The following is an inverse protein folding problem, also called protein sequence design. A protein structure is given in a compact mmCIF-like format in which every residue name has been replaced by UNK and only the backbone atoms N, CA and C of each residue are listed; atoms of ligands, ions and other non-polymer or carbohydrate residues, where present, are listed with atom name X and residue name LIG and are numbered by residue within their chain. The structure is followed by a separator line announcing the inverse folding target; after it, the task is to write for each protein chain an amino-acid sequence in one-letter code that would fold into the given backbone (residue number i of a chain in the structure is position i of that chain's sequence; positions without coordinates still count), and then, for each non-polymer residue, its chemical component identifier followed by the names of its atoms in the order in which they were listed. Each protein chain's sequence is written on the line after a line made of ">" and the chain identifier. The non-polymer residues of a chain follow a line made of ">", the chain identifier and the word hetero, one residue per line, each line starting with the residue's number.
data_IF_990610574892
#
_entry.id   IF_990610574892
#
_cell.length_a   1.000
_cell.length_b   1.000
_cell.length_c   1.000
_cell.angle_alpha   90.00
_cell.angle_beta   90.00
_cell.angle_gamma   90.00
#
_symmetry.space_group_name_H-M   'P 1'
#
loop_
_entity.id
_entity.type
_entity.pdbx_description
1 polymer ?
#
# COMPACT_ATOMS: atom_id res chain seq x y z
N UNK A 1 -85.47 7.91 -20.14
CA UNK A 1 -84.14 7.89 -18.59
C UNK A 1 -83.60 6.58 -19.61
N UNK A 2 -82.42 6.42 -20.04
CA UNK A 2 -81.22 6.92 -19.55
C UNK A 2 -80.05 7.31 -21.01
N UNK A 3 -79.50 8.43 -20.78
CA UNK A 3 -78.73 8.98 -22.05
C UNK A 3 -76.92 8.35 -21.81
N UNK A 4 -76.47 7.72 -22.53
CA UNK A 4 -75.49 7.40 -22.22
C UNK A 4 -74.48 7.67 -23.23
N UNK A 5 -73.31 9.46 -21.97
CA UNK A 5 -72.43 10.08 -22.44
C UNK A 5 -71.51 9.62 -23.13
N UNK A 6 -70.53 10.33 -23.90
CA UNK A 6 -69.52 10.27 -24.80
C UNK A 6 -67.99 10.24 -23.93
N UNK A 7 -67.48 8.99 -24.07
CA UNK A 7 -66.11 8.35 -23.84
C UNK A 7 -65.16 9.46 -24.16
N UNK A 8 -64.36 9.98 -23.04
CA UNK A 8 -62.87 10.75 -23.25
C UNK A 8 -61.66 9.59 -23.92
N UNK A 9 -61.11 11.03 -24.44
CA UNK A 9 -59.93 9.96 -24.91
C UNK A 9 -58.67 9.61 -23.99
N UNK A 10 -58.44 8.82 -24.02
CA UNK A 10 -57.06 8.06 -22.87
C UNK A 10 -55.82 9.12 -23.62
N UNK A 11 -55.24 10.14 -22.24
CA UNK A 11 -53.95 10.42 -22.76
C UNK A 11 -52.97 9.49 -22.47
N UNK A 12 -52.12 9.22 -23.26
CA UNK A 12 -50.86 8.46 -23.33
C UNK A 12 -49.69 9.01 -22.15
N UNK A 13 -49.16 8.63 -21.30
CA UNK A 13 -48.21 8.89 -20.56
C UNK A 13 -47.14 8.63 -20.92
N UNK A 14 -46.02 9.86 -20.68
CA UNK A 14 -44.80 10.21 -21.34
C UNK A 14 -43.97 9.31 -21.02
N UNK A 15 -43.39 8.83 -21.92
CA UNK A 15 -42.03 7.93 -21.63
C UNK A 15 -40.88 8.35 -20.47
N UNK A 16 -40.28 7.46 -19.67
CA UNK A 16 -39.47 7.73 -18.84
C UNK A 16 -38.37 8.54 -19.34
N UNK A 17 -37.89 9.74 -18.88
CA UNK A 17 -36.52 10.48 -19.17
C UNK A 17 -35.64 9.55 -19.11
N UNK A 18 -34.75 8.94 -19.49
CA UNK A 18 -33.45 7.96 -18.86
C UNK A 18 -32.64 9.27 -18.77
N UNK A 19 -32.52 9.63 -16.80
CA UNK A 19 -31.02 10.84 -16.41
C UNK A 19 -29.51 10.23 -17.57
N UNK A 20 -28.99 10.96 -17.76
CA UNK A 20 -27.49 10.80 -18.64
C UNK A 20 -27.14 10.09 -17.47
N UNK A 21 -26.25 8.95 -17.47
CA UNK A 21 -25.29 8.36 -16.98
C UNK A 21 -24.43 8.84 -16.25
N UNK A 22 -23.61 9.00 -15.22
CA UNK A 22 -22.59 9.77 -14.81
C UNK A 22 -21.48 9.26 -15.10
N UNK A 23 -21.09 9.83 -15.71
CA UNK A 23 -19.19 9.76 -16.00
C UNK A 23 -19.03 9.41 -15.47
N UNK A 24 -18.18 7.92 -15.30
CA UNK A 24 -17.42 7.27 -14.48
C UNK A 24 -15.85 7.83 -14.84
N UNK A 25 -14.71 8.07 -13.41
CA UNK A 25 -13.84 8.33 -13.65
C UNK A 25 -12.64 7.27 -14.15
N UNK A 26 -11.45 6.84 -14.76
CA UNK A 26 -10.89 5.71 -15.34
C UNK A 26 -10.33 5.35 -14.04
N UNK A 27 -10.03 5.89 -12.59
CA UNK A 27 -9.56 5.39 -11.60
C UNK A 27 -10.56 4.42 -10.93
N UNK A 28 -11.69 4.20 -11.46
CA UNK A 28 -12.74 3.71 -10.65
C UNK A 28 -12.79 2.42 -11.74
N UNK A 29 -12.69 2.00 -12.56
CA UNK A 29 -12.33 0.96 -13.72
C UNK A 29 -12.00 -0.63 -12.62
N UNK A 30 -12.81 -1.45 -12.66
CA UNK A 30 -13.05 -2.52 -12.24
C UNK A 30 -11.89 -3.63 -13.50
N UNK A 31 -11.18 -4.49 -13.07
CA UNK A 31 -10.25 -5.43 -14.50
C UNK A 31 -11.22 -5.22 -15.22
N UNK A 32 -12.05 -6.33 -14.97
CA UNK A 32 -12.83 -6.33 -16.02
C UNK A 32 -13.48 -5.42 -16.98
N UNK A 33 -14.27 -4.34 -16.49
CA UNK A 33 -14.13 -3.22 -17.42
C UNK A 33 -13.09 -2.56 -18.26
N UNK A 34 -11.66 -2.73 -17.71
CA UNK A 34 -10.73 -2.69 -18.40
C UNK A 34 -10.38 -3.59 -19.36
N UNK A 35 -10.40 -5.01 -18.62
CA UNK A 35 -10.38 -5.83 -20.36
C UNK A 35 -11.35 -6.08 -21.02
N UNK A 36 -12.62 -5.40 -20.70
CA UNK A 36 -13.87 -5.13 -22.03
C UNK A 36 -13.63 -4.24 -22.69
N UNK A 37 -12.91 -2.62 -22.10
CA UNK A 37 -12.37 -2.02 -22.79
C UNK A 37 -11.50 -2.05 -23.95
N UNK A 38 -10.31 -3.01 -23.30
CA UNK A 38 -8.98 -3.25 -24.41
C UNK A 38 -9.41 -4.13 -25.29
N UNK A 39 -10.22 -5.12 -25.36
CA UNK A 39 -11.10 -6.29 -26.07
C UNK A 39 -11.90 -5.50 -27.03
N UNK A 40 -12.76 -4.64 -26.59
CA UNK A 40 -13.91 -3.60 -27.56
C UNK A 40 -12.60 -2.72 -28.58
N UNK A 41 -11.73 -2.20 -28.05
CA UNK A 41 -10.99 -1.36 -28.83
C UNK A 41 -10.05 -2.09 -29.88
N UNK A 42 -9.74 -3.41 -29.51
CA UNK A 42 -8.91 -4.21 -30.38
C UNK A 42 -9.80 -4.70 -31.40
N UNK A 43 -10.92 -5.19 -30.97
CA UNK A 43 -11.89 -5.44 -32.00
C UNK A 43 -12.18 -4.10 -33.14
N UNK A 44 -12.65 -2.97 -32.43
CA UNK A 44 -12.60 -1.74 -33.55
C UNK A 44 -11.53 -1.54 -34.29
N UNK A 45 -10.06 -1.64 -33.97
CA UNK A 45 -8.75 -1.64 -34.17
C UNK A 45 -9.02 -2.50 -35.95
N UNK A 46 -9.46 -3.89 -35.61
CA UNK A 46 -9.39 -5.20 -36.57
C UNK A 46 -10.45 -4.86 -37.35
N UNK A 47 -11.41 -4.05 -37.24
CA UNK A 47 -12.27 -3.35 -38.13
C UNK A 47 -11.89 -1.81 -39.04
N UNK A 48 -10.98 -0.94 -38.98
CA UNK A 48 -10.25 -0.55 -39.66
C UNK A 48 -9.68 -0.89 -40.28
N UNK A 49 -9.82 -0.25 -41.71
CA UNK A 49 -9.09 -0.89 -43.09
C UNK A 49 -7.55 0.06 -42.37
N UNK A 50 -6.78 -0.93 -42.95
CA UNK A 50 -5.24 -0.78 -42.26
C UNK A 50 -4.62 0.43 -43.57
N UNK A 51 -5.10 0.14 -44.83
CA UNK A 51 -4.18 0.92 -45.78
C UNK A 51 -4.63 1.95 -46.26
N UNK A 52 -5.65 2.58 -44.99
CA UNK A 52 -5.95 3.84 -45.12
C UNK A 52 -5.05 4.59 -44.39
N UNK A 53 -4.63 6.20 -45.21
CA UNK A 53 -3.88 6.96 -44.48
C UNK A 53 -4.16 7.59 -42.99
N UNK A 54 -5.82 7.65 -43.28
CA UNK A 54 -6.79 8.57 -41.87
C UNK A 54 -6.71 7.60 -40.72
N UNK A 55 -6.52 6.46 -40.63
CA UNK A 55 -6.89 5.56 -39.39
C UNK A 55 -5.41 4.95 -39.13
N UNK A 56 -4.68 5.11 -39.70
CA UNK A 56 -3.24 4.59 -39.39
C UNK A 56 -2.65 4.94 -38.41
N UNK A 57 -2.99 6.24 -37.94
CA UNK A 57 -3.05 7.19 -36.69
C UNK A 57 -3.90 6.82 -35.87
N UNK A 58 -5.09 6.66 -35.76
CA UNK A 58 -5.79 6.13 -34.75
C UNK A 58 -5.67 4.99 -34.42
N UNK A 59 -5.12 3.97 -35.10
CA UNK A 59 -4.91 2.69 -34.40
C UNK A 59 -3.47 2.71 -33.77
N UNK A 60 -2.53 3.50 -33.81
CA UNK A 60 -1.63 3.79 -33.01
C UNK A 60 -1.83 4.35 -31.80
N UNK A 61 -2.70 5.21 -32.01
CA UNK A 61 -2.93 5.99 -30.86
C UNK A 61 -3.91 5.30 -29.43
N UNK A 62 -4.80 4.27 -30.30
CA UNK A 62 -5.57 3.05 -29.65
C UNK A 62 -4.56 2.51 -28.86
N UNK A 63 -3.76 1.51 -29.76
CA UNK A 63 -2.61 0.98 -28.89
C UNK A 63 -2.08 1.26 -28.59
N UNK A 64 -1.65 2.68 -28.27
CA UNK A 64 -0.98 3.69 -27.11
C UNK A 64 -2.00 3.53 -25.93
N UNK A 65 -3.38 3.94 -26.12
CA UNK A 65 -3.86 3.71 -25.01
C UNK A 65 -3.82 2.46 -24.34
N UNK A 66 -4.44 1.27 -25.06
CA UNK A 66 -4.41 -0.35 -24.61
C UNK A 66 -3.28 -0.21 -23.89
N UNK A 67 -2.16 0.00 -24.73
CA UNK A 67 -0.74 0.18 -23.80
C UNK A 67 -0.35 0.80 -22.32
N UNK A 68 -1.30 1.43 -22.56
CA UNK A 68 -1.17 2.53 -21.44
C UNK A 68 -2.20 2.08 -19.79
N UNK A 69 -3.70 1.19 -20.63
CA UNK A 69 -4.57 0.77 -19.85
C UNK A 69 -4.02 -0.69 -19.21
N UNK A 70 -3.19 -1.62 -19.70
CA UNK A 70 -2.43 -2.78 -19.55
C UNK A 70 -1.13 -2.61 -19.11
N UNK A 71 -0.56 -1.93 -19.15
CA UNK A 71 0.21 -0.95 -17.55
C UNK A 71 -0.10 -0.95 -16.64
N UNK A 72 -0.84 0.35 -16.77
CA UNK A 72 -1.77 0.46 -15.39
C UNK A 72 -2.44 -1.20 -14.70
N UNK A 73 -2.62 -2.15 -15.42
CA UNK A 73 -3.92 -3.28 -15.02
C UNK A 73 -2.48 -4.07 -14.81
N UNK A 74 -1.44 -4.32 -15.60
CA UNK A 74 0.20 -5.58 -14.71
C UNK A 74 0.54 -4.60 -13.75
N UNK A 75 0.61 -3.39 -13.67
CA UNK A 75 0.77 -2.92 -12.00
C UNK A 75 -0.23 -3.15 -10.83
N UNK A 76 -1.56 -3.77 -11.40
CA UNK A 76 -2.41 -4.66 -10.12
C UNK A 76 -1.38 -5.97 -9.72
N UNK A 77 -0.56 -5.66 -8.41
CA UNK A 77 -0.49 -6.65 -7.39
C UNK A 77 -1.25 -7.83 -8.04
N UNK A 78 0.00 -9.01 -7.80
CA UNK A 78 -0.78 -10.48 -7.04
C UNK A 78 -1.62 -10.26 -5.97
N UNK A 79 -2.99 -10.44 -6.31
CA UNK A 79 -3.67 -10.53 -4.87
C UNK A 79 -3.22 -11.36 -4.47
N UNK A 80 -2.67 -11.40 -3.55
CA UNK A 80 -1.87 -12.95 -2.58
C UNK A 80 -3.18 -13.53 -1.83
N UNK A 81 -3.26 -14.43 -1.81
CA UNK A 81 -4.44 -15.29 -1.36
C UNK A 81 -4.00 -16.42 0.16
N UNK A 82 -5.08 -16.71 0.74
CA UNK A 82 -4.52 -17.86 2.01
C UNK A 82 -3.95 -19.10 1.57
N UNK A 83 -4.67 -19.25 -0.15
CA UNK A 83 -3.89 -20.41 -0.45
C UNK A 83 -2.29 -20.05 -1.12
N UNK A 84 -2.23 -19.04 -1.37
CA UNK A 84 -1.20 -18.26 -2.24
C UNK A 84 0.60 -18.98 -0.49
N UNK A 85 -0.13 -18.37 0.22
CA UNK A 85 0.74 -18.44 1.40
C UNK A 85 0.86 -20.04 1.91
N UNK A 86 -0.16 -20.72 1.78
CA UNK A 86 -0.04 -22.56 2.31
C UNK A 86 0.67 -22.76 0.60
N UNK A 87 0.45 -22.70 -0.28
CA UNK A 87 1.60 -23.09 -0.99
C UNK A 87 3.14 -22.55 -1.10
N UNK A 88 3.20 -21.80 -0.58
CA UNK A 88 4.51 -20.85 -0.32
C UNK A 88 5.10 -21.30 1.15
N UNK A 89 4.44 -22.43 1.69
CA UNK A 89 4.69 -22.67 3.57
C UNK A 89 4.81 -21.99 3.95
N UNK A 90 3.95 -20.54 3.78
CA UNK A 90 4.61 -19.59 4.65
C UNK A 90 2.86 -19.71 6.10
N UNK A 91 3.71 -19.96 7.46
CA UNK A 91 2.48 -20.09 8.38
C UNK A 91 2.37 -18.47 8.92
N UNK A 92 1.68 -18.61 9.64
CA UNK A 92 0.46 -17.11 10.36
C UNK A 92 0.45 -17.53 11.48
N UNK A 93 1.06 -16.42 12.49
CA UNK A 93 0.88 -16.38 13.75
C UNK A 93 0.70 -15.11 14.69
N UNK A 94 0.14 -14.77 15.89
CA UNK A 94 -0.12 -13.58 16.30
C UNK A 94 0.81 -13.34 17.17
N UNK A 95 0.99 -11.81 17.17
CA UNK A 95 1.69 -10.97 18.40
C UNK A 95 0.76 -10.26 18.86
N UNK A 96 1.37 -10.55 20.64
CA UNK A 96 0.26 -10.08 21.40
C UNK A 96 1.62 -8.78 22.21
N UNK A 97 1.35 -7.95 22.98
CA UNK A 97 1.79 -6.39 23.53
C UNK A 97 2.87 -7.35 24.55
N UNK A 98 3.83 -7.44 24.68
CA UNK A 98 4.52 -7.49 26.08
C UNK A 98 4.24 -6.86 27.50
N UNK A 99 4.48 -7.55 28.59
CA UNK A 99 3.74 -6.56 29.45
C UNK A 99 5.09 -5.26 29.58
N UNK A 100 4.59 -4.02 29.97
CA UNK A 100 4.85 -3.20 29.59
C UNK A 100 5.57 -2.55 28.35
N UNK A 101 5.02 -3.52 27.10
CA UNK A 101 5.85 -2.52 25.67
C UNK A 101 4.97 -1.51 25.18
N UNK A 102 4.13 -1.32 25.44
CA UNK A 102 3.52 -0.31 25.24
C UNK A 102 3.36 0.80 26.03
N UNK A 103 3.95 1.14 27.19
CA UNK A 103 4.66 2.62 28.03
C UNK A 103 6.02 2.48 27.36
N UNK A 104 7.11 1.37 27.24
CA UNK A 104 8.26 1.51 26.42
C UNK A 104 8.13 1.60 25.31
N UNK A 105 7.02 2.01 24.12
CA UNK A 105 7.32 2.20 23.48
C UNK A 105 7.04 3.31 22.47
N UNK A 106 5.62 4.12 24.07
CA UNK A 106 5.64 5.35 24.34
C UNK A 106 6.54 6.12 24.61
N UNK A 107 7.40 5.77 25.63
CA UNK A 107 8.45 6.66 26.49
C UNK A 107 9.54 6.74 25.06
N UNK A 108 9.79 6.20 24.09
CA UNK A 108 10.65 5.95 22.98
C UNK A 108 10.61 6.87 22.12
N UNK A 109 8.93 7.05 21.73
CA UNK A 109 8.32 8.25 20.82
C UNK A 109 8.37 9.03 21.32
N UNK A 110 8.58 9.51 22.56
CA UNK A 110 8.42 11.22 23.29
C UNK A 110 10.16 11.62 23.99
N UNK A 111 11.05 10.64 22.83
CA UNK A 111 12.01 11.28 23.12
C UNK A 111 12.49 12.18 21.90
N UNK A 112 12.12 14.11 22.13
CA UNK A 112 12.56 14.92 21.33
C UNK A 112 13.92 14.78 21.21
N UNK A 113 14.20 15.49 20.19
CA UNK A 113 15.45 16.01 19.23
C UNK A 113 15.67 17.23 19.73
N UNK A 114 16.78 18.25 20.27
CA UNK A 114 16.34 19.55 20.16
C UNK A 114 16.57 20.02 18.66
N UNK A 115 15.76 21.18 18.60
CA UNK A 115 15.59 21.85 17.28
C UNK A 115 15.15 20.52 15.78
N UNK A 116 14.71 19.99 16.46
CA UNK A 116 13.19 19.51 15.37
C UNK A 116 12.37 19.69 15.42
N UNK A 117 11.92 20.13 14.20
CA UNK A 117 10.49 21.22 14.50
C UNK A 117 9.41 20.11 14.65
N UNK A 118 9.91 18.99 14.02
CA UNK A 118 8.62 17.78 13.57
C UNK A 118 8.30 17.28 14.96
N UNK A 119 7.83 18.31 15.97
CA UNK A 119 8.10 17.16 17.12
C UNK A 119 6.37 16.88 17.19
N UNK A 120 6.38 15.83 18.40
CA UNK A 120 4.66 15.14 18.54
C UNK A 120 3.53 15.95 18.72
N UNK A 121 3.52 16.95 19.31
CA UNK A 121 2.28 18.16 19.49
C UNK A 121 2.56 18.62 18.06
N UNK A 122 3.56 19.12 17.31
CA UNK A 122 3.31 19.45 16.10
C UNK A 122 2.96 18.01 14.88
N UNK A 123 3.35 16.82 14.95
CA UNK A 123 2.95 15.94 14.49
C UNK A 123 0.94 15.69 15.03
N UNK A 124 0.88 15.65 15.93
CA UNK A 124 -0.75 15.76 16.10
C UNK A 124 -2.00 16.99 15.71
N UNK A 125 -1.03 18.18 15.63
CA UNK A 125 -1.48 19.27 14.94
C UNK A 125 -1.75 18.76 13.18
N UNK A 126 -0.86 18.42 12.52
CA UNK A 126 -0.87 17.83 11.09
C UNK A 126 -1.82 16.91 10.83
N UNK A 127 -1.92 16.27 11.77
CA UNK A 127 -3.13 14.93 11.31
C UNK A 127 -4.40 15.29 12.07
N UNK A 128 -4.72 16.28 13.01
CA UNK A 128 -5.94 16.87 13.15
C UNK A 128 -6.44 17.46 12.11
N UNK A 129 -5.61 18.42 11.52
CA UNK A 129 -5.51 19.53 9.92
C UNK A 129 -6.04 18.10 8.66
N UNK A 130 -5.13 17.06 8.70
CA UNK A 130 -5.91 16.23 7.39
C UNK A 130 -7.12 15.91 7.92
N UNK A 131 -7.75 15.32 9.14
CA UNK A 131 -8.88 15.02 9.64
C UNK A 131 -9.79 16.01 9.31
N UNK A 132 -9.30 17.33 9.38
CA UNK A 132 -10.58 18.27 9.06
C UNK A 132 -10.78 18.86 7.93
N UNK A 133 -9.95 18.48 7.02
CA UNK A 133 -9.91 19.48 5.55
C UNK A 133 -10.01 18.30 4.76
N UNK A 134 -9.62 17.23 4.95
CA UNK A 134 -9.18 15.98 3.87
C UNK A 134 -10.16 14.61 4.11
N UNK A 135 -10.85 14.38 2.87
CA UNK A 135 -11.64 13.51 2.69
C UNK A 135 -10.98 12.00 3.52
N UNK A 136 -11.59 11.07 3.95
CA UNK A 136 -11.23 9.91 4.10
C UNK A 136 -10.25 9.33 2.96
N UNK A 137 -10.69 8.91 2.05
CA UNK A 137 -9.52 8.30 1.46
C UNK A 137 -8.54 8.91 0.64
N UNK A 138 -8.91 9.83 0.42
CA UNK A 138 -7.55 10.73 0.40
C UNK A 138 -6.22 11.01 1.25
N UNK A 139 -6.83 11.13 2.35
CA UNK A 139 -6.48 11.56 3.73
C UNK A 139 -5.83 10.30 4.13
N UNK A 140 -5.93 8.97 3.91
CA UNK A 140 -5.21 7.84 4.15
C UNK A 140 -3.31 8.30 3.88
N UNK A 141 -3.38 8.45 2.97
CA UNK A 141 -1.85 8.91 2.07
C UNK A 141 -1.21 10.08 2.99
N UNK A 142 -1.58 11.20 3.16
CA UNK A 142 -1.68 12.08 4.06
C UNK A 142 -1.17 11.83 5.47
N UNK A 143 -1.88 11.11 6.13
CA UNK A 143 -1.68 10.88 7.21
C UNK A 143 -0.53 9.65 7.55
N UNK A 144 -0.68 8.67 6.78
CA UNK A 144 1.18 7.73 6.21
C UNK A 144 1.74 8.75 6.48
N UNK A 145 2.04 9.94 5.56
CA UNK A 145 2.67 10.94 5.47
C UNK A 145 3.26 11.27 6.55
N UNK A 146 2.70 11.99 7.15
CA UNK A 146 3.02 12.64 7.84
C UNK A 146 3.42 11.83 9.80
N UNK A 147 3.05 10.59 9.54
CA UNK A 147 3.81 9.91 10.36
C UNK A 147 4.94 9.15 9.97
N UNK A 148 5.16 9.05 8.81
CA UNK A 148 6.41 8.17 8.42
C UNK A 148 7.35 9.77 8.46
N UNK A 149 7.23 10.66 8.34
CA UNK A 149 7.66 12.19 8.51
C UNK A 149 8.31 12.41 9.46
N UNK A 150 7.44 12.26 10.69
CA UNK A 150 7.81 12.34 11.76
C UNK A 150 9.09 11.11 12.06
N UNK A 151 8.84 10.20 11.74
CA UNK A 151 9.59 8.71 12.13
C UNK A 151 11.35 9.29 11.16
N UNK A 152 11.22 9.75 10.01
CA UNK A 152 12.16 10.01 9.39
C UNK A 152 12.59 11.31 9.80
N UNK A 153 12.21 11.98 10.27
CA UNK A 153 12.51 13.35 11.17
C UNK A 153 13.33 13.11 12.53
N UNK A 154 12.58 12.39 13.23
CA UNK A 154 13.51 11.91 14.66
C UNK A 154 14.37 10.71 14.40
N UNK A 155 14.41 10.17 13.64
CA UNK A 155 15.37 9.05 13.91
C UNK A 155 16.78 9.34 13.29
N UNK A 156 16.29 9.99 11.91
CA UNK A 156 17.98 10.33 11.15
C UNK A 156 19.11 11.22 11.78
N UNK A 157 19.97 11.44 11.91
CA UNK A 157 20.98 12.24 12.43
C UNK A 157 22.35 12.38 11.17
N UNK A 158 23.57 13.08 12.21
CA UNK A 158 24.59 13.16 11.20
C UNK A 158 25.16 11.74 10.38
N UNK A 159 25.36 10.70 10.97
CA UNK A 159 25.58 9.42 10.58
C UNK A 159 24.70 8.58 9.62
N UNK A 160 23.28 8.40 10.16
CA UNK A 160 22.33 8.06 9.64
C UNK A 160 21.49 8.62 9.29
N UNK A 161 20.75 8.05 8.00
CA UNK A 161 19.73 9.07 7.47
C UNK A 161 17.91 7.64 7.20
N UNK A 162 17.25 8.34 7.78
CA UNK A 162 15.61 7.41 7.42
C UNK A 162 15.63 7.97 6.26
N UNK A 163 15.28 6.94 5.31
CA UNK A 163 14.45 7.82 3.81
C UNK A 163 13.20 7.08 3.76
N UNK A 164 12.22 8.21 2.84
CA UNK A 164 10.78 7.26 2.50
C UNK A 164 10.63 7.00 1.16
N UNK A 165 10.79 6.01 0.66
CA UNK A 165 11.10 5.36 -0.50
C UNK A 165 9.30 4.99 -1.12
N UNK A 166 8.50 5.92 -1.38
CA UNK A 166 7.30 5.61 -2.17
C UNK A 166 7.41 4.78 -3.40
N UNK A 167 6.22 3.86 -3.47
CA UNK A 167 5.64 3.24 -4.75
C UNK A 167 6.88 2.04 -5.41
N UNK A 168 7.63 1.35 -3.78
CA UNK A 168 8.78 0.70 -4.46
C UNK A 168 8.71 -0.42 -5.22
N UNK A 169 9.04 -0.63 -6.53
CA UNK A 169 8.74 -2.36 -7.07
C UNK A 169 9.47 -3.00 -6.52
N UNK A 170 8.63 -4.50 -6.68
CA UNK A 170 9.39 -5.37 -5.84
C UNK A 170 9.16 -6.65 -7.13
N UNK A 171 10.59 -6.64 -7.77
CA UNK A 171 10.55 -7.83 -9.21
C UNK A 171 9.84 -9.09 -8.69
N UNK A 172 9.86 -10.13 -9.73
CA UNK A 172 9.26 -11.16 -9.71
C UNK A 172 10.41 -11.97 -9.19
N UNK A 173 9.88 -13.17 -8.16
CA UNK A 173 10.88 -14.08 -7.81
C UNK A 173 9.35 -14.79 -7.35
N UNK A 174 10.65 -16.07 -8.24
CA UNK A 174 10.04 -17.79 -8.02
C UNK A 174 9.92 -17.57 -6.44
N UNK A 175 8.99 -18.19 -5.48
CA UNK A 175 9.08 -18.67 -4.27
C UNK A 175 8.92 -20.17 -4.10
N UNK A 176 7.89 -20.58 -5.60
CA UNK A 176 8.20 -21.90 -5.69
C UNK A 176 7.90 -22.14 -7.16
N UNK A 177 8.12 -23.69 -7.43
CA UNK A 177 7.87 -23.79 -9.33
C UNK A 177 6.65 -23.65 -9.33
N UNK A 178 5.98 -22.66 -10.05
CA UNK A 178 5.16 -22.20 -10.86
C UNK A 178 4.31 -20.89 -10.17
N UNK A 179 4.95 -20.33 -9.21
CA UNK A 179 4.37 -19.22 -8.32
C UNK A 179 5.46 -18.06 -8.07
N UNK A 180 5.43 -17.45 -9.65
CA UNK A 180 5.95 -15.88 -9.65
C UNK A 180 5.33 -14.59 -8.46
N UNK A 181 5.58 -14.13 -8.07
CA UNK A 181 5.33 -12.42 -7.19
C UNK A 181 5.91 -11.45 -7.33
N UNK A 182 4.91 -10.36 -8.63
CA UNK A 182 4.99 -9.10 -8.54
C UNK A 182 3.87 -8.27 -7.89
N UNK A 183 4.67 -7.21 -7.26
CA UNK A 183 3.97 -6.32 -6.41
C UNK A 183 4.55 -4.63 -6.59
N UNK A 184 3.91 -3.73 -5.64
CA UNK A 184 4.69 -2.67 -5.32
C UNK A 184 4.49 -2.28 -3.63
N UNK A 185 5.60 -1.67 -3.20
CA UNK A 185 5.25 -1.75 -1.60
C UNK A 185 5.11 -0.03 -1.47
N UNK A 186 4.33 0.19 -0.96
CA UNK A 186 3.28 1.56 -0.94
C UNK A 186 4.64 2.49 -0.48
N UNK A 187 5.39 1.76 0.45
CA UNK A 187 6.53 2.71 1.12
C UNK A 187 7.19 1.79 1.71
N UNK A 188 8.76 2.04 1.37
CA UNK A 188 9.96 1.50 1.89
C UNK A 188 10.71 2.77 2.70
N UNK A 189 10.42 2.26 3.77
CA UNK A 189 11.51 3.17 4.93
C UNK A 189 12.69 2.19 5.13
N UNK A 190 13.96 3.06 4.57
CA UNK A 190 15.15 2.57 4.60
C UNK A 190 16.00 3.49 5.79
N UNK A 191 16.93 3.20 6.50
CA UNK A 191 17.85 3.73 7.28
C UNK A 191 19.17 2.94 6.82
N UNK A 192 20.15 3.99 6.61
CA UNK A 192 21.23 3.98 5.66
C UNK A 192 22.02 5.47 6.26
N UNK A 193 23.42 5.22 5.74
CA UNK A 193 24.27 5.98 5.91
C UNK A 193 24.02 7.14 5.40
N UNK A 194 23.85 8.32 5.58
CA UNK A 194 23.44 9.71 5.52
C UNK A 194 24.28 10.26 3.93
N UNK A 195 25.29 9.87 3.62
CA UNK A 195 25.95 9.73 2.19
C UNK A 195 25.29 9.31 1.11
N UNK A 196 24.00 8.14 1.24
CA UNK A 196 23.46 7.25 0.39
C UNK A 196 22.23 7.87 0.10
N UNK A 197 21.73 8.97 0.99
CA UNK A 197 20.20 9.62 1.10
C UNK A 197 19.64 10.09 -0.42
N UNK A 198 20.87 10.64 -1.19
CA UNK A 198 20.40 11.44 -2.26
C UNK A 198 20.09 9.93 -3.10
N UNK A 199 21.03 9.39 -3.63
CA UNK A 199 21.22 7.96 -4.27
C UNK A 199 20.18 7.19 -4.07
N UNK A 200 19.78 6.89 -2.52
CA UNK A 200 18.24 6.24 -2.31
C UNK A 200 17.09 6.96 -2.78
N UNK A 201 17.06 7.84 -2.94
CA UNK A 201 15.72 8.94 -3.40
C UNK A 201 15.71 8.63 -4.46
N UNK A 202 16.95 8.93 -5.19
CA UNK A 202 16.66 9.31 -6.79
C UNK A 202 17.10 8.15 -7.91
N UNK A 203 17.48 6.90 -6.95
CA UNK A 203 17.74 5.81 -8.03
C UNK A 203 17.78 4.52 -6.68
N UNK A 204 16.55 4.30 -6.26
CA UNK A 204 16.30 2.93 -5.05
C UNK A 204 16.23 2.00 -5.23
N UNK A 205 16.31 1.77 -6.00
CA UNK A 205 16.21 -0.23 -7.24
C UNK A 205 17.74 -0.09 -7.34
N UNK A 206 18.76 0.96 -7.80
CA UNK A 206 20.17 0.51 -8.03
C UNK A 206 20.72 0.88 -6.65
N UNK A 207 20.27 1.51 -6.09
CA UNK A 207 20.94 1.33 -4.51
C UNK A 207 20.73 0.32 -3.77
N UNK A 208 19.47 0.20 -3.31
CA UNK A 208 19.57 -0.89 -2.64
C UNK A 208 20.38 -2.32 -3.03
N UNK A 209 20.76 -2.37 -4.35
CA UNK A 209 21.08 -3.55 -4.76
C UNK A 209 22.42 -3.87 -4.45
N UNK A 210 23.01 -2.59 -4.00
CA UNK A 210 24.39 -2.77 -4.29
C UNK A 210 24.85 -3.63 -2.85
N UNK A 211 25.66 -4.39 -3.11
CA UNK A 211 26.45 -5.30 -2.30
C UNK A 211 26.22 -4.59 -0.88
N UNK A 212 27.45 -3.50 -0.87
CA UNK A 212 28.00 -2.50 0.26
C UNK A 212 26.78 -2.03 0.89
N UNK A 213 25.99 -1.95 0.57
CA UNK A 213 24.00 -1.23 1.19
C UNK A 213 23.89 -2.55 1.24
N UNK A 214 24.27 -3.76 2.70
CA UNK A 214 23.44 -4.65 3.02
C UNK A 214 22.32 -3.65 3.63
N UNK A 215 21.21 -4.46 3.10
CA UNK A 215 19.84 -3.51 3.27
C UNK A 215 19.08 -3.72 5.11
N UNK A 216 20.39 -3.30 5.64
CA UNK A 216 20.54 -2.35 7.04
C UNK A 216 18.91 -1.86 7.01
N UNK A 217 17.97 -1.70 8.22
CA UNK A 217 17.36 -1.21 8.30
C UNK A 217 16.03 -0.66 7.15
N UNK A 218 15.73 -1.60 6.62
CA UNK A 218 14.28 -1.42 5.70
C UNK A 218 13.26 -1.94 6.52
N UNK A 219 12.25 -1.35 5.77
CA UNK A 219 10.47 -1.62 6.47
C UNK A 219 9.82 -1.40 5.37
N UNK A 220 9.31 -2.44 5.11
CA UNK A 220 7.84 -2.05 3.90
C UNK A 220 6.18 -1.85 4.59
N UNK A 221 5.82 -0.75 4.26
CA UNK A 221 4.50 -0.13 4.68
C UNK A 221 3.55 -0.10 3.38
N UNK A 222 2.80 -0.98 3.25
CA UNK A 222 1.43 -1.10 2.31
C UNK A 222 0.22 0.19 2.74
N UNK A 223 -0.16 1.10 2.24
CA UNK A 223 -1.48 1.32 2.46
C UNK A 223 -2.35 0.77 1.69
N UNK A 224 -3.42 1.05 2.94
CA UNK A 224 -5.13 0.31 2.92
C UNK A 224 -5.86 1.14 3.05
N UNK A 225 -7.33 1.14 2.14
CA UNK A 225 -8.54 2.00 2.13
C UNK A 225 -8.77 2.28 3.70
N UNK A 226 -9.36 0.80 4.84
CA UNK A 226 -9.66 0.73 5.52
C UNK A 226 -9.43 -0.72 6.12
N UNK A 227 -10.06 -0.68 7.32
CA UNK A 227 -10.03 -1.79 8.27
C UNK A 227 -9.90 -3.25 6.90
N UNK A 228 -10.96 -3.24 6.49
CA UNK A 228 -11.22 -4.43 5.81
C UNK A 228 -10.03 -4.52 4.52
N UNK A 229 -9.34 -3.70 4.14
CA UNK A 229 -8.82 -3.53 3.68
C UNK A 229 -7.29 -4.23 3.65
N UNK A 230 -6.79 -3.84 5.09
CA UNK A 230 -6.28 -4.25 6.26
C UNK A 230 -6.12 -5.75 6.07
N UNK A 231 -7.09 -6.49 6.57
CA UNK A 231 -7.06 -7.69 6.76
C UNK A 231 -7.04 -8.37 5.81
N UNK A 232 -7.68 -8.15 4.17
CA UNK A 232 -7.29 -8.56 3.44
C UNK A 232 -6.01 -8.49 2.38
N UNK A 233 -5.38 -7.38 2.76
CA UNK A 233 -3.64 -7.58 2.23
C UNK A 233 -2.64 -8.04 3.11
N UNK A 234 -2.99 -8.69 4.65
CA UNK A 234 -2.39 -9.66 4.64
C UNK A 234 -1.80 -10.75 4.13
N UNK A 235 -2.13 -11.19 3.54
CA UNK A 235 -1.95 -12.60 2.59
C UNK A 235 -0.41 -11.73 1.39
N UNK A 236 -1.00 -10.79 1.06
CA UNK A 236 0.17 -10.04 0.04
C UNK A 236 0.83 -9.63 1.05
N UNK A 237 0.95 -8.56 2.05
CA UNK A 237 2.38 -8.46 2.57
C UNK A 237 3.06 -9.47 3.18
N UNK A 238 2.52 -10.26 3.04
CA UNK A 238 3.50 -11.79 3.95
C UNK A 238 4.34 -12.44 2.71
N UNK A 239 3.56 -12.74 1.43
CA UNK A 239 4.36 -13.42 0.10
C UNK A 239 5.55 -11.71 -0.33
N UNK A 240 5.22 -10.61 -0.05
CA UNK A 240 6.00 -9.57 -0.07
C UNK A 240 7.22 -10.22 0.80
N UNK A 241 6.75 -9.98 1.66
CA UNK A 241 8.13 -10.13 2.88
C UNK A 241 9.21 -11.27 2.52
N UNK A 242 8.63 -12.43 2.08
CA UNK A 242 8.87 -13.80 1.70
C UNK A 242 9.94 -13.24 0.37
N UNK A 243 9.21 -12.67 -0.59
CA UNK A 243 9.98 -12.38 -1.78
C UNK A 243 11.13 -11.47 -1.08
N UNK A 244 10.92 -10.62 -0.75
CA UNK A 244 12.12 -9.84 0.39
C UNK A 244 13.13 -10.36 0.27
N UNK A 245 13.17 -11.28 1.55
CA UNK A 245 13.69 -11.99 2.13
C UNK A 245 14.79 -13.19 1.27
N UNK A 246 13.84 -13.82 0.24
CA UNK A 246 14.46 -14.41 -0.35
C UNK A 246 15.35 -13.61 -1.60
N UNK A 247 15.06 -12.69 -2.44
CA UNK A 247 16.04 -11.69 -3.01
C UNK A 247 17.22 -11.20 -2.06
N UNK A 248 16.65 -11.11 -1.03
CA UNK A 248 17.55 -9.78 0.12
C UNK A 248 18.93 -10.83 0.96
N UNK A 249 18.42 -12.15 0.99
CA UNK A 249 18.76 -13.10 1.91
C UNK A 249 19.08 -12.58 2.72
N UNK A 250 17.75 -12.08 3.24
CA UNK A 250 17.66 -11.19 4.77
C UNK A 250 17.02 -12.65 5.59
N UNK A 251 17.29 -12.86 6.86
CA UNK A 251 16.33 -13.73 7.16
C UNK A 251 15.07 -13.32 8.64
N UNK A 252 14.78 -12.04 8.33
CA UNK A 252 13.63 -11.12 8.68
C UNK A 252 13.73 -10.41 8.09
N UNK A 253 12.35 -9.81 8.24
CA UNK A 253 11.56 -8.11 7.39
C UNK A 253 10.76 -7.96 8.53
N UNK A 254 10.67 -6.41 9.15
CA UNK A 254 9.01 -5.94 9.74
C UNK A 254 8.60 -4.96 8.70
N UNK A 255 7.43 -4.81 9.19
CA UNK A 255 6.93 -4.06 8.25
C UNK A 255 4.92 -3.80 9.02
N UNK A 256 4.74 -2.64 7.98
CA UNK A 256 3.17 -2.55 8.53
C UNK A 256 1.91 -2.65 7.27
N UNK A 257 0.93 -2.70 7.43
CA UNK A 257 -0.15 -2.38 6.52
C UNK A 257 -1.32 -1.27 7.83
N UNK A 258 -1.65 -0.20 6.59
CA UNK A 258 -2.30 0.84 7.43
C UNK A 258 -2.98 1.90 6.33
N UNK A 259 -4.12 2.31 6.70
CA UNK A 259 -4.61 3.33 6.48
C UNK A 259 -4.69 4.59 6.64
N UNK A 260 -3.13 5.04 7.65
CA UNK A 260 -3.13 6.10 8.18
C UNK A 260 -3.62 5.68 9.38
N UNK A 261 -5.16 5.78 9.69
CA UNK A 261 -5.40 5.51 10.88
C UNK A 261 -5.47 3.97 11.30
N UNK A 262 -5.45 3.54 11.37
CA UNK A 262 -5.42 2.12 11.46
C UNK A 262 -4.11 1.01 11.45
N UNK A 263 -3.42 0.53 12.42
CA UNK A 263 -1.90 0.03 11.64
C UNK A 263 -2.43 -1.05 12.48
N UNK A 264 -1.78 -2.20 11.22
CA UNK A 264 -1.10 -3.82 11.70
C UNK A 264 0.21 -3.76 11.44
N UNK A 265 0.72 -4.59 12.31
CA UNK A 265 2.37 -4.24 12.60
C UNK A 265 2.62 -6.05 12.10
N UNK A 266 3.64 -6.26 11.19
CA UNK A 266 3.77 -7.70 11.29
C UNK A 266 5.49 -7.71 10.74
N UNK A 267 6.02 -9.31 11.21
CA UNK A 267 6.85 -9.15 11.04
C UNK A 267 7.10 -11.00 10.06
N UNK A 268 8.31 -10.94 9.26
CA UNK A 268 8.46 -11.99 8.83
C UNK A 268 9.81 -13.13 9.15
N UNK A 269 9.39 -13.77 9.20
CA UNK A 269 11.19 -15.09 9.02
C UNK A 269 11.06 -16.29 8.29
N UNK A 270 11.98 -16.25 7.09
CA UNK A 270 12.39 -16.97 6.59
C UNK A 270 13.19 -18.09 7.48
N UNK A 271 12.19 -19.63 7.17
CA UNK A 271 13.13 -20.49 7.72
C UNK A 271 13.71 -21.28 6.48
N UNK A 272 13.81 -22.51 6.88
CA UNK A 272 14.54 -23.34 5.49
C UNK A 272 13.71 -23.83 4.27
N UNK A 273 12.35 -23.93 4.47
CA UNK A 273 11.21 -23.95 3.80
C UNK A 273 10.27 -22.86 3.86
N UNK A 274 9.89 -22.26 3.07
CA UNK A 274 8.96 -21.34 3.43
C UNK A 274 9.49 -19.76 4.29
N UNK A 275 8.12 -19.83 5.63
CA UNK A 275 8.83 -18.85 6.25
C UNK A 275 7.22 -18.68 7.69
N UNK A 276 7.35 -17.95 8.77
CA UNK A 276 6.65 -17.66 9.94
C UNK A 276 6.30 -15.95 9.85
N UNK A 277 4.99 -15.57 9.56
CA UNK A 277 4.60 -14.41 9.06
C UNK A 277 3.51 -14.22 10.72
N UNK A 278 4.10 -13.27 11.49
CA UNK A 278 3.59 -12.94 12.96
C UNK A 278 2.88 -11.75 12.23
N UNK A 279 1.12 -11.04 13.16
CA UNK A 279 0.67 -10.15 12.60
C UNK A 279 0.21 -9.68 14.74
N UNK A 280 0.37 -8.25 14.52
CA UNK A 280 -0.56 -7.57 15.78
C UNK A 280 -1.89 -7.62 15.20
N UNK A 281 -2.37 -7.36 16.45
CA UNK A 281 -3.96 -6.65 16.14
C UNK A 281 -4.11 -5.39 15.67
N UNK A 282 -4.70 -4.77 15.31
CA UNK A 282 -5.09 -3.73 14.75
C UNK A 282 -5.49 -2.83 15.75
N UNK A 283 -4.14 -1.69 15.79
CA UNK A 283 -4.07 -0.73 16.55
C UNK A 283 -4.54 0.75 15.91
N UNK A 284 -5.72 1.52 16.17
CA UNK A 284 -6.26 2.03 16.14
C UNK A 284 -5.42 3.93 16.56
N UNK A 285 -5.50 4.61 15.78
CA UNK A 285 -4.45 5.60 16.07
C UNK A 285 -5.50 6.98 17.15
N UNK A 286 -6.92 6.39 17.16
CA UNK A 286 -7.86 7.29 18.39
C UNK A 286 -8.52 8.43 17.67
N UNK A 287 -9.68 8.64 18.31
CA UNK A 287 -9.92 9.87 17.56
C UNK A 287 -9.04 11.37 18.15
N UNK A 288 -8.67 11.00 19.70
CA UNK A 288 -7.74 12.05 19.89
C UNK A 288 -6.25 11.85 19.70
N UNK A 289 -6.10 11.23 18.72
CA UNK A 289 -4.80 10.30 18.64
C UNK A 289 -3.82 9.91 20.37
N UNK A 290 -4.71 9.48 20.95
CA UNK A 290 -3.99 8.70 22.41
C UNK A 290 -2.82 7.66 21.88
N UNK A 291 -3.10 6.62 20.23
CA UNK A 291 -2.04 5.94 20.37
C UNK A 291 -1.10 5.94 19.13
N UNK A 292 -0.96 7.45 19.10
CA UNK A 292 0.37 8.09 18.04
C UNK A 292 1.46 7.61 18.51
N UNK A 293 1.68 8.23 19.93
CA UNK A 293 2.81 7.53 20.29
C UNK A 293 3.26 6.56 20.28
N UNK A 294 2.24 5.68 20.80
CA UNK A 294 2.76 4.17 21.02
C UNK A 294 2.72 3.65 19.20
N UNK A 295 2.20 3.75 18.22
CA UNK A 295 2.34 3.67 16.95
C UNK A 295 3.88 4.18 16.20
N UNK A 296 4.13 5.44 16.76
CA UNK A 296 5.50 5.85 16.55
C UNK A 296 6.20 4.71 17.14
N UNK A 297 6.83 4.64 18.00
CA UNK A 297 7.67 3.90 19.08
C UNK A 297 8.06 2.51 18.53
N UNK A 298 6.63 2.04 18.07
CA UNK A 298 7.38 0.56 17.10
C UNK A 298 7.61 0.99 15.48
N UNK A 299 7.25 1.94 15.31
CA UNK A 299 7.88 2.12 13.70
C UNK A 299 9.64 2.45 14.07
N UNK A 300 10.03 3.74 15.51
CA UNK A 300 11.18 3.67 15.61
C UNK A 300 12.00 2.56 15.48
N UNK A 301 11.19 1.73 16.52
CA UNK A 301 12.35 0.29 16.87
C UNK A 301 12.56 -0.38 15.57
N UNK A 302 11.49 -0.56 15.03
CA UNK A 302 11.38 -1.78 13.55
C UNK A 302 12.22 -1.52 12.36
N UNK A 303 12.55 0.62 12.54
CA UNK A 303 13.41 0.82 11.27
C UNK A 303 15.14 0.56 11.73
N UNK A 304 15.21 0.85 13.25
CA UNK A 304 16.71 0.52 14.07
C UNK A 304 16.37 -0.83 14.00
N UNK A 305 15.55 -1.99 14.11
CA UNK A 305 15.98 -3.34 14.48
C UNK A 305 15.50 -4.11 13.19
N UNK A 306 15.29 -3.86 11.98
CA UNK A 306 14.49 -4.21 10.81
C UNK A 306 14.72 -5.54 10.33
N UNK A 307 15.89 -6.40 11.00
CA UNK A 307 16.98 -7.33 10.40
C UNK A 307 16.46 -8.43 11.27
N UNK A 308 16.40 -7.92 12.77
CA UNK A 308 16.01 -8.27 14.47
C UNK A 308 14.72 -9.46 14.30
N UNK A 309 15.08 -10.69 14.53
CA UNK A 309 13.81 -11.37 14.79
C UNK A 309 12.97 -11.07 16.03
N UNK A 310 13.96 -10.57 17.04
CA UNK A 310 13.39 -10.33 18.56
C UNK A 310 12.74 -8.78 18.97
N UNK A 311 11.47 -8.76 18.73
CA UNK A 311 10.33 -7.78 19.30
C UNK A 311 11.06 -7.28 20.47
N UNK A 312 11.14 -5.63 20.39
CA UNK A 312 10.93 -4.79 21.55
C UNK A 312 9.93 -4.93 22.51
N UNK A 313 8.82 -4.64 21.87
CA UNK A 313 7.54 -5.01 22.60
C UNK A 313 6.20 -5.86 22.08
N UNK A 314 6.91 -7.02 21.37
CA UNK A 314 5.79 -8.30 21.32
C UNK A 314 6.23 -9.43 21.28
N UNK A 315 5.57 -10.24 21.84
CA UNK A 315 5.83 -11.88 22.19
C UNK A 315 4.72 -12.24 21.17
N UNK A 316 5.01 -13.68 20.13
CA UNK A 316 4.84 -14.59 19.74
C UNK A 316 3.96 -15.28 20.52
N UNK A 317 2.35 -14.93 19.80
CA UNK A 317 1.42 -16.57 20.42
C UNK A 317 0.90 -17.34 19.23
#
# INVERSE_FOLDING_TARGET
>A
MTIVGPVAPQVSAPLPSTMPAKRRKISNLTHEDTNAIVDTLAEYCQALDVEDSETTGLVDDIQKICAKLQAKTQTRFSSGTVLDLSAANIRTKGLEIKEGGRARAEDRSSQEKAGNWFGIENTRALIRLVRKHVSTLAGCRMLINVILLRVASVDSNEEMAVSIVPEYPIHETALNPGHSLVGVVDYLLTRLPTKFTRQVLDYPQMTLARADIKQIGTSNIFEAKNLLAIKHGVPQAALTAATWCERTKIGCMRGAITSGEQWLFFTFERIDVGGIFRCSTVIDLGEDLGNLAYILGILHDWIENSSDINQAYFDEV
#
